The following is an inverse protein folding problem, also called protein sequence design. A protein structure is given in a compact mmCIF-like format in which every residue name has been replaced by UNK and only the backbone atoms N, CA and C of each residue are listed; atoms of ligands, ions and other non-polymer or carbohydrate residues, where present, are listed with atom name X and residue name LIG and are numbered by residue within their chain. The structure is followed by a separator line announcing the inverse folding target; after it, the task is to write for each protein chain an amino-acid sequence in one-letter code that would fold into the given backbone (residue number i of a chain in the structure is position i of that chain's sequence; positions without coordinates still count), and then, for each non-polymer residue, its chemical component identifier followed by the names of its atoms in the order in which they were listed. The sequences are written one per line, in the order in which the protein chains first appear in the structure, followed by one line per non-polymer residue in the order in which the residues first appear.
data_IF_461018816641
#
_entry.id   IF_461018816641
#
_cell.length_a   1.000
_cell.length_b   1.000
_cell.length_c   1.000
_cell.angle_alpha   90.00
_cell.angle_beta   90.00
_cell.angle_gamma   90.00
#
_symmetry.space_group_name_H-M   'P 1'
#
loop_
_entity.id
_entity.type
_entity.pdbx_description
1 polymer ?
#
# COMPACT_ATOMS: atom_id res chain seq x y z
N UNK A 1 60.95 -23.12 45.05
CA UNK A 1 59.88 -22.48 45.24
C UNK A 1 59.02 -21.83 44.04
N UNK A 2 59.68 -20.83 44.16
CA UNK A 2 59.16 -19.67 42.86
C UNK A 2 58.93 -20.36 41.62
N UNK A 3 59.50 -21.11 41.05
CA UNK A 3 59.69 -21.24 39.56
C UNK A 3 58.24 -22.58 39.57
N UNK A 4 57.56 -23.33 40.19
CA UNK A 4 56.56 -24.29 39.95
C UNK A 4 55.31 -23.07 40.46
N UNK A 5 55.37 -21.99 41.28
CA UNK A 5 53.96 -21.00 40.91
C UNK A 5 53.81 -20.22 39.46
N UNK A 6 55.28 -20.14 38.91
CA UNK A 6 55.14 -19.08 37.55
C UNK A 6 54.60 -20.39 36.72
N UNK A 7 55.15 -21.92 36.70
CA UNK A 7 54.76 -22.88 35.86
C UNK A 7 52.96 -22.57 35.85
N UNK A 8 52.63 -22.80 36.93
CA UNK A 8 50.89 -22.95 37.20
C UNK A 8 50.37 -21.34 36.84
N UNK A 9 50.92 -20.60 37.04
CA UNK A 9 49.85 -19.22 36.16
C UNK A 9 50.23 -19.34 34.43
N UNK A 10 51.34 -19.86 34.11
CA UNK A 10 51.45 -20.17 32.72
C UNK A 10 50.29 -21.11 31.88
N UNK A 11 50.59 -21.95 33.16
CA UNK A 11 49.27 -23.40 32.16
C UNK A 11 48.15 -23.01 32.58
N UNK A 12 47.77 -22.03 33.25
CA UNK A 12 46.31 -21.50 33.93
C UNK A 12 45.70 -20.51 32.44
N UNK A 13 46.73 -19.53 32.11
CA UNK A 13 46.37 -19.01 30.67
C UNK A 13 46.12 -19.51 29.74
N UNK A 14 46.92 -20.70 29.46
CA UNK A 14 46.63 -21.69 28.01
C UNK A 14 45.30 -22.44 28.10
N UNK A 15 45.11 -23.08 29.50
CA UNK A 15 43.58 -23.86 29.69
C UNK A 15 42.35 -22.79 30.10
N UNK A 16 42.46 -21.52 30.16
CA UNK A 16 41.35 -21.03 29.84
C UNK A 16 41.27 -20.41 28.77
N UNK A 17 42.15 -20.04 28.05
CA UNK A 17 42.26 -19.74 26.34
C UNK A 17 41.43 -20.81 25.97
N UNK A 18 41.98 -21.96 26.43
CA UNK A 18 41.25 -23.12 25.10
C UNK A 18 39.31 -23.00 26.07
N UNK A 19 38.71 -22.26 26.43
CA UNK A 19 37.35 -22.68 26.72
C UNK A 19 36.64 -21.59 26.24
N UNK A 20 35.32 -22.23 25.44
CA UNK A 20 34.88 -21.81 24.33
C UNK A 20 34.02 -20.35 24.57
N UNK A 21 34.02 -19.93 26.42
CA UNK A 21 33.38 -18.50 26.73
C UNK A 21 34.74 -17.97 27.09
N UNK A 22 35.79 -18.26 26.22
CA UNK A 22 36.89 -16.88 27.10
C UNK A 22 37.69 -16.31 26.06
N UNK A 23 37.09 -16.40 24.44
CA UNK A 23 36.97 -15.79 23.41
C UNK A 23 36.21 -14.21 23.50
N UNK A 24 37.24 -13.28 23.58
CA UNK A 24 36.30 -11.74 24.03
C UNK A 24 35.83 -11.93 22.66
N UNK A 25 33.96 -11.44 23.28
CA UNK A 25 32.75 -11.62 22.73
C UNK A 25 33.21 -10.71 21.74
N UNK A 26 32.56 -11.20 20.40
CA UNK A 26 32.94 -10.81 19.07
C UNK A 26 32.19 -9.15 18.92
N UNK A 27 32.73 -8.37 18.48
CA UNK A 27 32.65 -6.81 18.79
C UNK A 27 32.11 -6.29 17.75
N UNK A 28 30.75 -5.98 17.79
CA UNK A 28 30.21 -5.13 16.43
C UNK A 28 29.17 -5.99 15.91
N UNK A 29 28.36 -5.17 14.74
CA UNK A 29 27.05 -5.38 14.04
C UNK A 29 27.32 -7.03 13.80
N UNK A 30 28.19 -7.21 13.57
CA UNK A 30 28.71 -8.47 12.48
C UNK A 30 28.59 -9.69 13.26
N UNK A 31 29.14 -9.38 14.89
CA UNK A 31 29.04 -10.67 15.86
C UNK A 31 27.16 -10.83 16.12
N UNK A 32 26.36 -10.05 15.78
CA UNK A 32 25.48 -10.57 16.55
C UNK A 32 24.54 -11.75 15.30
N UNK A 33 23.28 -12.52 16.25
CA UNK A 33 22.98 -13.48 15.95
C UNK A 33 22.04 -12.89 14.33
N UNK A 34 22.02 -13.71 13.03
CA UNK A 34 21.06 -13.28 12.12
C UNK A 34 19.77 -12.75 12.23
N UNK A 35 18.94 -13.31 13.20
CA UNK A 35 17.79 -13.27 14.14
C UNK A 35 17.43 -11.74 14.58
N UNK A 36 18.67 -11.44 15.55
CA UNK A 36 18.87 -10.06 16.04
C UNK A 36 18.85 -8.95 14.44
N UNK A 37 19.91 -9.70 13.89
CA UNK A 37 20.42 -8.98 12.40
C UNK A 37 18.53 -8.33 11.68
N UNK A 38 17.79 -9.36 11.77
CA UNK A 38 16.43 -9.54 10.79
C UNK A 38 16.08 -8.49 11.86
N UNK A 39 15.83 -8.63 13.04
CA UNK A 39 14.76 -7.17 14.21
C UNK A 39 15.11 -6.23 14.02
N UNK A 40 16.61 -5.54 13.93
CA UNK A 40 17.12 -4.58 13.83
C UNK A 40 16.77 -4.04 11.96
N UNK A 41 17.04 -4.58 11.04
CA UNK A 41 16.32 -4.35 9.47
C UNK A 41 15.09 -4.41 9.65
N UNK A 42 14.34 -4.54 10.30
CA UNK A 42 12.69 -4.50 10.55
C UNK A 42 12.31 -3.00 10.80
N UNK A 43 12.97 -2.48 11.51
CA UNK A 43 12.70 -1.17 12.23
C UNK A 43 13.69 -0.14 10.77
N UNK A 44 14.46 -0.50 9.89
CA UNK A 44 14.69 0.51 9.54
C UNK A 44 14.09 0.89 8.27
N UNK A 45 14.53 2.09 7.46
CA UNK A 45 13.97 2.55 6.50
C UNK A 45 14.28 1.65 5.10
N UNK A 46 13.78 1.49 3.56
CA UNK A 46 13.90 1.11 2.37
C UNK A 46 15.12 1.25 1.76
N UNK A 47 16.11 2.34 2.27
CA UNK A 47 17.09 3.26 1.67
C UNK A 47 18.40 2.63 2.90
N UNK A 48 18.41 2.60 4.17
CA UNK A 48 19.04 1.84 4.97
C UNK A 48 19.24 0.30 4.81
N UNK A 49 17.87 0.04 4.41
CA UNK A 49 18.11 -1.71 4.52
C UNK A 49 19.04 -1.85 2.98
N UNK A 50 18.62 -1.24 1.65
CA UNK A 50 19.64 -1.04 0.55
C UNK A 50 21.02 -0.66 0.80
N UNK A 51 21.60 0.02 1.88
CA UNK A 51 22.61 1.04 1.87
C UNK A 51 23.23 0.05 2.85
N UNK A 52 23.26 -0.95 3.92
CA UNK A 52 23.61 -1.86 4.61
C UNK A 52 24.02 -3.20 3.71
N UNK A 53 23.09 -3.26 2.47
CA UNK A 53 23.03 -4.24 1.51
C UNK A 53 24.80 -4.32 1.05
N UNK A 54 24.71 -3.22 0.87
CA UNK A 54 26.17 -2.53 0.28
C UNK A 54 27.18 -2.80 0.81
N UNK A 55 27.32 -3.01 2.48
CA UNK A 55 28.53 -2.61 3.31
C UNK A 55 29.51 -3.81 3.04
N UNK A 56 28.74 -4.88 3.25
CA UNK A 56 29.17 -6.08 3.57
C UNK A 56 28.49 -7.91 3.36
N UNK A 57 29.07 -8.69 3.02
CA UNK A 57 28.61 -9.73 2.11
C UNK A 57 27.68 -10.61 3.60
N UNK A 58 27.87 -9.94 4.60
CA UNK A 58 27.40 -10.49 5.73
C UNK A 58 25.43 -10.27 5.95
N UNK A 59 25.90 -8.91 5.81
CA UNK A 59 24.49 -8.24 5.88
C UNK A 59 23.71 -8.06 4.76
N UNK A 60 24.28 -8.55 3.20
CA UNK A 60 23.50 -9.29 2.01
C UNK A 60 21.86 -10.06 2.18
N UNK A 61 22.67 -11.10 2.42
CA UNK A 61 21.27 -12.07 2.67
C UNK A 61 20.53 -11.56 3.67
N UNK A 62 20.55 -11.17 5.22
CA UNK A 62 20.06 -10.91 5.69
C UNK A 62 19.03 -9.59 4.97
N UNK A 63 19.25 -9.12 4.24
CA UNK A 63 18.72 -7.49 4.00
C UNK A 63 18.09 -7.67 3.28
N UNK A 64 18.00 -9.12 2.21
CA UNK A 64 16.79 -9.61 1.24
C UNK A 64 15.88 -10.98 1.92
N UNK A 65 15.52 -11.04 3.36
CA UNK A 65 14.79 -11.38 4.00
C UNK A 65 13.57 -11.01 3.90
N UNK A 66 12.39 -11.70 3.20
CA UNK A 66 10.96 -11.83 2.98
C UNK A 66 10.20 -10.85 3.71
N UNK A 67 10.48 -10.96 5.37
CA UNK A 67 9.91 -10.55 6.43
C UNK A 67 10.34 -9.12 6.69
N UNK A 68 11.77 -9.19 6.71
CA UNK A 68 12.10 -7.73 6.45
C UNK A 68 11.09 -6.52 5.81
N UNK A 69 10.86 -6.87 4.48
CA UNK A 69 10.16 -6.16 3.41
C UNK A 69 9.36 -6.41 3.65
N UNK A 70 8.17 -7.27 4.04
CA UNK A 70 6.80 -7.56 4.34
C UNK A 70 6.72 -6.41 5.28
N UNK A 71 7.57 -5.92 6.56
CA UNK A 71 7.03 -5.75 7.69
C UNK A 71 7.17 -3.62 6.90
N UNK A 72 8.56 -3.76 6.43
CA UNK A 72 8.54 -2.25 5.97
C UNK A 72 7.06 -1.80 4.54
N UNK A 73 6.87 -2.96 3.87
CA UNK A 73 6.02 -2.62 3.13
C UNK A 73 4.51 -2.52 3.99
N UNK A 74 4.38 -3.58 5.15
CA UNK A 74 2.88 -3.02 6.19
C UNK A 74 3.32 -1.37 6.59
N UNK A 75 3.97 -0.97 7.00
CA UNK A 75 4.44 0.23 7.35
C UNK A 75 4.14 1.49 6.98
N UNK A 76 4.62 1.20 5.36
CA UNK A 76 4.54 2.42 3.89
C UNK A 76 2.83 2.09 3.68
N UNK A 77 2.50 1.15 3.98
CA UNK A 77 0.68 0.86 3.43
C UNK A 77 0.04 1.35 4.37
N UNK A 78 0.63 1.26 6.26
CA UNK A 78 -0.32 1.85 6.92
C UNK A 78 0.06 3.70 7.14
N UNK A 79 1.54 4.01 6.63
CA UNK A 79 1.87 5.68 7.06
C UNK A 79 2.20 6.68 5.88
N UNK A 80 2.51 6.03 4.46
CA UNK A 80 2.95 6.82 3.53
C UNK A 80 2.55 6.60 2.01
N UNK A 81 2.11 5.17 1.74
CA UNK A 81 2.01 5.17 0.50
C UNK A 81 0.06 5.50 0.11
N UNK A 82 0.11 5.94 -0.83
CA UNK A 82 -1.46 6.51 -1.42
C UNK A 82 -2.38 5.20 -1.61
N UNK A 83 -2.85 6.14 -0.46
CA UNK A 83 -4.20 4.71 -0.45
C UNK A 83 -4.90 4.99 -1.40
N UNK A 84 -5.63 3.57 -2.03
CA UNK A 84 -5.09 1.74 -1.97
C UNK A 84 -4.19 1.85 -2.87
N UNK A 85 -3.68 0.78 -2.37
CA UNK A 85 -2.28 -0.25 -2.86
C UNK A 85 -3.60 -1.38 -3.16
N UNK A 86 -2.99 -1.79 -4.30
CA UNK A 86 -3.36 -3.19 -4.48
C UNK A 86 -2.55 -4.44 -4.94
N UNK A 87 -2.23 -5.50 -4.59
CA UNK A 87 -1.49 -6.19 -4.48
C UNK A 87 -2.12 -7.41 -4.93
N UNK A 88 -1.41 -8.44 -6.10
CA UNK A 88 -2.16 -9.21 -7.11
C UNK A 88 -2.37 -10.00 -6.85
N UNK A 89 -1.91 -10.53 -5.36
CA UNK A 89 -1.57 -11.54 -5.10
C UNK A 89 -1.81 -11.52 -3.63
N UNK A 90 -1.78 -12.44 -2.59
CA UNK A 90 -1.75 -12.26 -1.08
C UNK A 90 -0.09 -12.36 -0.43
N UNK A 91 0.01 -10.89 0.38
CA UNK A 91 1.49 -10.77 0.69
C UNK A 91 2.46 -11.87 1.13
N UNK A 92 1.71 -13.37 1.68
CA UNK A 92 1.97 -14.53 1.57
C UNK A 92 2.76 -15.16 0.49
N UNK A 93 2.01 -14.96 -0.32
CA UNK A 93 2.42 -15.30 -2.12
C UNK A 93 3.52 -14.44 -2.85
N UNK A 94 3.67 -13.36 -2.19
CA UNK A 94 4.88 -12.50 -2.87
C UNK A 94 6.38 -13.40 -2.58
N UNK A 95 7.46 -13.14 -3.53
CA UNK A 95 8.65 -13.24 -2.88
C UNK A 95 9.34 -11.89 -2.31
N UNK A 96 10.45 -12.27 -1.58
CA UNK A 96 11.29 -10.82 -1.47
C UNK A 96 11.77 -9.94 -2.33
N UNK A 97 11.90 -10.16 -3.10
CA UNK A 97 12.50 -9.06 -4.70
C UNK A 97 11.10 -8.46 -5.11
N UNK A 98 9.77 -9.05 -5.01
CA UNK A 98 8.81 -8.32 -5.38
C UNK A 98 8.15 -7.42 -4.60
N UNK A 99 8.22 -7.62 -2.98
CA UNK A 99 8.15 -6.81 -1.86
C UNK A 99 8.81 -5.48 -1.96
N UNK A 100 10.09 -6.16 -1.74
CA UNK A 100 11.52 -5.11 -2.63
C UNK A 100 11.38 -4.13 -3.68
N UNK A 101 11.24 -4.27 -4.90
CA UNK A 101 10.38 -4.21 -5.83
C UNK A 101 9.20 -2.90 -5.89
N UNK A 102 8.18 -3.20 -4.91
CA UNK A 102 6.86 -2.33 -4.87
C UNK A 102 7.25 -1.59 -3.95
N UNK A 103 8.23 -1.85 -3.08
CA UNK A 103 8.87 -0.96 -2.00
C UNK A 103 9.40 0.70 -3.13
N UNK A 104 10.54 0.49 -3.68
CA UNK A 104 11.52 0.91 -4.39
C UNK A 104 10.42 1.95 -5.22
N UNK A 105 9.64 0.91 -5.92
CA UNK A 105 8.59 1.53 -7.21
C UNK A 105 7.56 2.91 -6.48
N UNK A 106 7.52 2.55 -5.32
CA UNK A 106 6.38 3.14 -4.63
C UNK A 106 6.91 4.56 -4.41
N UNK A 107 8.51 4.71 -3.59
CA UNK A 107 8.85 5.79 -3.40
C UNK A 107 9.61 6.76 -4.52
N UNK A 108 9.52 6.26 -5.62
CA UNK A 108 10.15 6.69 -7.05
C UNK A 108 8.71 7.97 -7.47
N UNK A 109 7.73 7.24 -7.30
CA UNK A 109 6.81 7.54 -8.07
C UNK A 109 5.13 8.33 -7.22
N UNK A 110 5.49 8.41 -6.19
CA UNK A 110 4.52 8.78 -5.14
C UNK A 110 3.90 10.10 -4.72
N UNK A 111 3.98 10.96 -6.16
CA UNK A 111 3.16 12.20 -5.53
C UNK A 111 3.03 12.47 -7.36
N UNK A 112 1.68 11.99 -7.52
CA UNK A 112 1.42 12.30 -8.80
C UNK A 112 0.20 13.85 -8.62
N UNK A 113 0.76 14.81 -8.53
CA UNK A 113 0.06 15.55 -8.61
C UNK A 113 -1.50 15.95 -8.84
N UNK A 114 -1.28 15.49 -10.10
CA UNK A 114 -2.38 15.91 -10.92
C UNK A 114 -4.13 15.04 -10.44
N UNK A 115 -3.92 13.71 -9.67
CA UNK A 115 -5.31 13.44 -9.12
C UNK A 115 -5.39 12.00 -10.30
N UNK A 116 -4.68 11.67 -10.82
CA UNK A 116 -4.84 10.73 -12.38
C UNK A 116 -5.10 9.37 -10.91
N UNK A 117 -5.22 8.07 -11.36
CA UNK A 117 -5.49 7.02 -10.37
C UNK A 117 -4.45 6.00 -11.45
N UNK A 118 -3.56 5.23 -10.98
CA UNK A 118 -2.94 4.60 -11.60
C UNK A 118 -2.46 2.92 -10.70
N UNK A 119 -2.27 2.39 -11.41
CA UNK A 119 -2.17 0.67 -10.75
C UNK A 119 -0.99 0.26 -11.15
N UNK A 120 -0.23 -0.70 -10.62
CA UNK A 120 1.00 -1.54 -10.93
C UNK A 120 0.14 -3.26 -10.59
N UNK A 121 0.71 -3.52 -12.15
CA UNK A 121 0.79 -5.11 -12.31
C UNK A 121 1.61 -5.33 -11.75
N UNK A 122 1.75 -6.23 -10.68
CA UNK A 122 2.70 -6.97 -9.53
C UNK A 122 2.59 -8.05 -9.88
N UNK A 123 2.31 -8.80 -11.03
CA UNK A 123 2.76 -10.22 -11.56
C UNK A 123 3.99 -10.15 -11.80
N UNK A 124 4.79 -10.15 -11.29
CA UNK A 124 6.35 -9.93 -11.74
C UNK A 124 6.73 -11.51 -11.68
N UNK A 125 6.03 -12.57 -11.54
CA UNK A 125 6.60 -14.30 -11.33
C UNK A 125 5.73 -15.13 -12.67
N UNK A 126 5.73 -14.10 -13.55
CA UNK A 126 5.43 -15.59 -14.86
C UNK A 126 6.80 -15.56 -15.65
N UNK A 127 7.47 -16.88 -14.86
CA UNK A 127 8.96 -17.55 -14.99
C UNK A 127 8.89 -18.36 -16.33
N UNK A 128 8.08 -17.79 -17.34
CA UNK A 128 8.08 -18.04 -18.60
C UNK A 128 8.47 -17.47 -19.54
N UNK A 129 9.79 -18.12 -20.11
CA UNK A 129 10.53 -17.21 -21.03
C UNK A 129 10.35 -16.08 -22.09
N UNK A 130 9.11 -15.71 -21.95
CA UNK A 130 8.43 -14.80 -23.04
C UNK A 130 7.66 -13.55 -21.90
N UNK A 131 8.27 -13.47 -21.05
CA UNK A 131 7.73 -12.52 -19.90
C UNK A 131 7.05 -11.41 -20.28
N UNK A 132 5.93 -10.88 -20.69
CA UNK A 132 5.38 -9.84 -20.60
C UNK A 132 6.26 -8.31 -20.09
N UNK A 133 6.07 -7.91 -21.50
CA UNK A 133 7.15 -6.53 -21.02
C UNK A 133 6.63 -5.23 -20.15
N UNK A 134 5.29 -5.45 -19.57
CA UNK A 134 4.56 -4.40 -19.07
C UNK A 134 4.71 -4.90 -17.67
N UNK A 135 4.97 -6.05 -16.98
CA UNK A 135 5.02 -6.53 -15.61
C UNK A 135 5.96 -5.42 -14.94
N UNK A 136 5.52 -4.83 -13.48
CA UNK A 136 6.09 -4.00 -13.32
C UNK A 136 6.10 -2.49 -13.49
N UNK A 137 5.18 -1.89 -14.53
CA UNK A 137 5.21 -0.81 -14.96
C UNK A 137 4.28 -0.02 -14.72
N UNK A 138 3.60 1.06 -13.98
CA UNK A 138 2.54 1.66 -13.29
C UNK A 138 1.54 1.79 -15.06
N UNK A 139 0.55 1.15 -14.81
CA UNK A 139 -0.86 1.50 -15.65
C UNK A 139 -1.49 2.76 -15.48
N UNK A 140 -1.89 3.62 -16.11
CA UNK A 140 -2.65 4.58 -15.57
C UNK A 140 -4.35 3.67 -15.89
N UNK A 141 -4.79 4.04 -14.74
CA UNK A 141 -6.26 3.10 -14.83
C UNK A 141 -7.53 4.68 -15.16
N UNK A 142 -7.33 5.44 -14.43
CA UNK A 142 -7.86 6.75 -14.40
C UNK A 142 -7.44 7.93 -14.68
N UNK A 143 -7.53 8.82 -15.82
CA UNK A 143 -6.72 10.26 -16.25
C UNK A 143 -7.37 11.05 -14.63
N UNK A 144 -6.54 11.96 -15.05
CA UNK A 144 -7.06 12.70 -13.60
C UNK A 144 -8.58 13.61 -14.42
N UNK A 145 -9.48 14.26 -13.29
CA UNK A 145 -10.60 14.71 -13.90
C UNK A 145 -9.87 16.67 -13.64
N UNK A 146 -8.54 16.35 -13.40
CA UNK A 146 -7.95 18.11 -13.17
C UNK A 146 -7.78 18.86 -14.40
N UNK A 147 -7.53 20.12 -14.67
CA UNK A 147 -7.15 20.31 -15.68
C UNK A 147 -5.51 20.31 -15.42
N UNK A 148 -4.81 20.77 -16.71
CA UNK A 148 -3.40 21.09 -16.27
C UNK A 148 -3.11 21.68 -15.27
N UNK A 149 -3.72 23.48 -15.39
CA UNK A 149 -4.12 24.54 -14.63
C UNK A 149 -4.46 24.34 -13.38
N UNK A 150 -5.62 23.31 -13.02
CA UNK A 150 -6.02 22.83 -11.77
C UNK A 150 -5.01 22.66 -11.38
N UNK A 151 -4.56 21.28 -11.49
CA UNK A 151 -3.41 20.33 -11.23
C UNK A 151 -2.12 21.16 -11.23
N UNK A 152 -1.90 22.41 -11.25
CA UNK A 152 -0.76 23.13 -11.36
C UNK A 152 -1.18 24.28 -10.02
N UNK A 153 -2.40 24.86 -9.98
CA UNK A 153 -2.84 25.70 -9.13
C UNK A 153 -2.96 25.45 -7.27
N UNK A 154 -3.75 24.02 -7.57
CA UNK A 154 -4.49 24.01 -6.21
C UNK A 154 -3.78 22.51 -5.96
N UNK A 155 -3.63 22.07 -4.66
CA UNK A 155 -3.36 20.55 -3.95
C UNK A 155 -4.63 19.80 -4.24
N UNK A 156 -3.84 18.35 -4.86
CA UNK A 156 -4.94 17.62 -5.14
C UNK A 156 -4.92 16.42 -4.41
N UNK A 157 -5.65 15.82 -3.59
CA UNK A 157 -5.74 14.95 -2.55
C UNK A 157 -6.54 13.98 -3.47
N UNK A 158 -6.08 12.16 -3.61
CA UNK A 158 -6.97 11.34 -4.14
C UNK A 158 -7.09 10.27 -3.02
N UNK A 159 -8.40 10.35 -2.74
CA UNK A 159 -9.27 8.73 -1.91
C UNK A 159 -9.54 7.87 -2.90
N UNK A 160 -9.15 6.72 -2.98
CA UNK A 160 -10.42 5.19 -3.62
C UNK A 160 -10.71 4.44 -2.97
N UNK A 161 -11.99 3.97 -3.19
CA UNK A 161 -12.28 2.81 -2.11
C UNK A 161 -12.93 1.66 -3.49
N UNK A 162 -12.66 0.05 -3.11
CA UNK A 162 -13.01 -1.03 -4.26
C UNK A 162 -14.10 -1.98 -3.26
N UNK A 163 -15.07 -1.29 -4.16
CA UNK A 163 -16.09 -2.70 -3.30
C UNK A 163 -16.02 -4.02 -3.75
N UNK A 164 -15.75 -4.76 -2.68
CA UNK A 164 -15.13 -6.12 -2.44
C UNK A 164 -16.65 -7.30 -2.96
N UNK A 165 -17.98 -6.61 -2.31
CA UNK A 165 -19.16 -7.25 -2.69
C UNK A 165 -19.33 -7.29 -4.62
N UNK A 166 -19.07 -6.23 -4.94
CA UNK A 166 -19.50 -6.72 -6.47
C UNK A 166 -18.97 -7.88 -7.22
N UNK A 167 -19.55 -8.38 -8.12
CA UNK A 167 -19.29 -9.64 -9.04
C UNK A 167 -18.42 -10.74 -8.46
N UNK A 168 -18.62 -11.65 -7.81
CA UNK A 168 -18.05 -12.67 -7.68
C UNK A 168 -18.19 -13.50 -8.76
N UNK A 169 -16.97 -14.46 -9.22
CA UNK A 169 -16.85 -15.32 -9.70
C UNK A 169 -17.17 -16.49 -8.50
N UNK A 170 -18.45 -17.35 -8.89
CA UNK A 170 -18.10 -18.91 -8.00
C UNK A 170 -16.79 -19.85 -8.45
N UNK A 171 -15.95 -19.61 -7.65
CA UNK A 171 -14.70 -20.69 -8.25
C UNK A 171 -14.69 -21.48 -7.06
N UNK A 172 -15.49 -22.70 -7.30
CA UNK A 172 -15.82 -23.55 -6.72
C UNK A 172 -14.61 -24.52 -6.71
N UNK A 173 -13.42 -24.08 -6.91
CA UNK A 173 -11.77 -24.55 -6.53
C UNK A 173 -11.02 -23.85 -6.28
N UNK A 174 -11.34 -22.26 -5.97
CA UNK A 174 -10.19 -21.45 -5.32
C UNK A 174 -10.51 -20.87 -4.27
N UNK A 175 -9.75 -21.27 -3.17
CA UNK A 175 -10.13 -20.15 -1.85
C UNK A 175 -9.65 -18.66 -1.61
N UNK A 176 -9.79 -18.43 -3.69
CA UNK A 176 -9.34 -16.89 -3.40
C UNK A 176 -10.76 -16.63 -4.38
N UNK A 177 -11.74 -15.49 -3.99
CA UNK A 177 -12.39 -14.60 -4.68
C UNK A 177 -11.66 -13.72 -5.82
N UNK A 178 -11.85 -13.85 -6.66
CA UNK A 178 -11.58 -13.40 -8.07
C UNK A 178 -12.87 -12.38 -8.16
N UNK A 179 -12.38 -10.68 -8.60
CA UNK A 179 -13.52 -10.08 -9.05
C UNK A 179 -12.89 -10.07 -10.78
N UNK A 180 -14.35 -10.42 -11.42
CA UNK A 180 -13.85 -10.12 -12.54
C UNK A 180 -14.08 -8.31 -12.73
N UNK A 181 -15.04 -8.17 -12.22
CA UNK A 181 -15.51 -6.85 -12.53
C UNK A 181 -15.63 -5.85 -11.08
N UNK A 182 -15.32 -4.41 -10.66
CA UNK A 182 -15.57 -3.91 -9.46
C UNK A 182 -16.08 -2.63 -9.47
N UNK A 183 -16.71 -2.12 -8.34
CA UNK A 183 -17.21 -0.86 -8.50
C UNK A 183 -15.63 0.10 -7.38
N UNK A 184 -15.01 0.89 -8.41
CA UNK A 184 -14.62 2.22 -7.73
C UNK A 184 -14.80 3.27 -7.30
N UNK A 185 -14.99 3.97 -6.49
CA UNK A 185 -15.20 5.06 -5.54
C UNK A 185 -14.03 5.66 -5.69
N UNK A 186 -13.62 7.01 -6.57
CA UNK A 186 -12.49 7.97 -6.29
C UNK A 186 -13.34 9.16 -6.40
N UNK A 187 -12.47 9.31 -5.16
CA UNK A 187 -12.66 10.95 -4.36
C UNK A 187 -11.43 11.71 -4.86
N UNK A 188 -11.88 13.06 -5.68
CA UNK A 188 -10.69 13.95 -5.76
C UNK A 188 -11.07 15.42 -4.62
N UNK A 189 -9.88 15.74 -3.91
CA UNK A 189 -10.39 16.78 -3.33
C UNK A 189 -9.53 17.47 -3.49
N UNK A 190 -9.43 18.93 -3.62
CA UNK A 190 -9.25 20.16 -5.03
C UNK A 190 -9.16 21.00 -3.62
N UNK A 191 -7.84 21.44 -2.94
CA UNK A 191 -7.28 22.43 -2.29
C UNK A 191 -6.85 23.93 -2.46
N UNK A 192 -7.62 25.17 -3.46
CA UNK A 192 -7.50 26.49 -3.53
C UNK A 192 -6.32 27.10 -2.84
N UNK A 193 -5.24 27.57 -3.61
CA UNK A 193 -4.30 28.43 -2.76
C UNK A 193 -5.22 29.10 -2.30
N UNK A 194 -4.73 29.64 -1.09
CA UNK A 194 -5.71 30.88 0.08
C UNK A 194 -7.33 31.08 -0.07
N UNK A 195 -7.48 29.79 -0.34
CA UNK A 195 -8.94 29.76 0.12
C UNK A 195 -9.34 28.61 0.99
N UNK A 196 -10.80 28.89 1.98
CA UNK A 196 -10.62 28.03 3.01
C UNK A 196 -11.79 27.03 2.15
N UNK A 197 -12.07 26.77 1.18
CA UNK A 197 -13.21 26.55 0.64
C UNK A 197 -12.80 25.46 -0.37
N UNK A 198 -12.90 23.66 0.03
CA UNK A 198 -12.63 22.61 -0.10
C UNK A 198 -13.30 22.13 -1.26
N UNK A 199 -13.02 21.82 -2.26
CA UNK A 199 -13.97 20.93 -3.30
C UNK A 199 -13.54 19.38 -3.47
N UNK A 200 -14.70 18.55 -3.09
CA UNK A 200 -14.65 17.52 -3.07
C UNK A 200 -15.40 16.69 -4.55
N UNK A 201 -14.72 16.52 -5.59
CA UNK A 201 -15.76 15.37 -6.83
C UNK A 201 -15.13 13.84 -6.14
N UNK A 202 -16.22 13.81 -6.26
CA UNK A 202 -17.02 12.01 -5.63
C UNK A 202 -17.04 11.37 -6.99
N UNK A 203 -16.22 10.50 -7.75
CA UNK A 203 -17.17 9.66 -9.25
C UNK A 203 -16.84 7.78 -8.53
N UNK A 204 -17.91 7.39 -9.04
CA UNK A 204 -18.02 5.95 -8.90
C UNK A 204 -17.80 5.37 -10.50
N UNK A 205 -16.47 4.30 -10.58
CA UNK A 205 -16.37 3.90 -12.02
C UNK A 205 -16.58 2.26 -11.43
N UNK A 206 -17.19 1.85 -12.93
CA UNK A 206 -16.93 0.39 -12.85
C UNK A 206 -15.77 -0.02 -13.66
N UNK A 207 -14.88 -0.79 -13.13
CA UNK A 207 -13.50 -1.89 -13.32
C UNK A 207 -13.96 -2.77 -13.42
N UNK A 208 -13.33 -3.65 -15.02
CA UNK A 208 -13.23 -4.82 -15.07
C UNK A 208 -12.00 -5.06 -15.28
N UNK A 209 -11.69 -6.34 -15.08
CA UNK A 209 -10.44 -7.61 -15.06
C UNK A 209 -10.35 -7.79 -16.29
N UNK A 210 -9.30 -7.12 -17.54
CA UNK A 210 -9.24 -7.74 -18.37
C UNK A 210 -8.55 -9.18 -18.51
N UNK A 211 -9.22 -10.13 -19.24
CA UNK A 211 -8.17 -11.52 -19.65
C UNK A 211 -8.00 -11.52 -20.93
N UNK A 212 -6.35 -12.43 -21.27
CA UNK A 212 -6.57 -12.44 -22.25
C UNK A 212 -7.37 -13.53 -23.31
N UNK A 213 -7.86 -12.73 -24.30
CA UNK A 213 -8.76 -13.72 -25.09
C UNK A 213 -8.30 -15.41 -25.64
N UNK A 214 -6.77 -15.42 -25.65
CA UNK A 214 -6.59 -16.93 -25.72
C UNK A 214 -6.64 -17.52 -24.88
N UNK A 215 -5.93 -16.87 -23.65
CA UNK A 215 -6.23 -17.90 -22.70
C UNK A 215 -6.95 -17.02 -21.59
N UNK A 216 -7.86 -17.26 -21.32
CA UNK A 216 -9.07 -16.62 -20.18
C UNK A 216 -8.36 -17.01 -18.79
N UNK A 217 -7.14 -17.70 -18.52
CA UNK A 217 -6.88 -17.68 -17.05
C UNK A 217 -6.03 -17.23 -16.97
N UNK A 218 -5.40 -16.38 -18.00
CA UNK A 218 -4.21 -15.12 -17.71
C UNK A 218 -4.63 -13.78 -17.87
N UNK A 219 -4.61 -13.04 -15.98
CA UNK A 219 -4.92 -11.80 -16.36
C UNK A 219 -3.95 -11.13 -16.60
N UNK A 220 -4.13 -9.84 -18.02
CA UNK A 220 -3.77 -8.90 -18.67
C UNK A 220 -3.73 -7.72 -18.00
N UNK A 221 -4.74 -7.29 -17.06
CA UNK A 221 -4.53 -6.07 -16.03
C UNK A 221 -6.06 -5.80 -15.95
N UNK A 222 -6.38 -4.42 -15.79
CA UNK A 222 -7.44 -4.14 -15.07
C UNK A 222 -7.81 -2.61 -15.81
N UNK A 223 -8.61 -2.21 -16.54
CA UNK A 223 -9.69 -1.41 -17.45
C UNK A 223 -10.54 -0.73 -16.26
N UNK A 224 -10.63 0.21 -16.31
CA UNK A 224 -12.41 1.29 -16.22
C UNK A 224 -12.54 1.60 -16.92
N UNK A 225 -13.86 1.16 -17.63
CA UNK A 225 -14.91 0.90 -18.11
C UNK A 225 -15.73 2.22 -18.79
N UNK A 226 -16.03 2.58 -17.35
CA UNK A 226 -17.13 3.47 -17.64
C UNK A 226 -17.47 4.22 -15.98
N UNK A 227 -17.49 5.41 -15.91
CA UNK A 227 -18.07 6.20 -14.89
C UNK A 227 -19.62 5.96 -14.68
N UNK A 228 -19.99 5.64 -13.35
CA UNK A 228 -21.41 5.37 -12.71
C UNK A 228 -21.83 6.33 -12.38
N UNK A 229 -20.89 7.16 -11.71
CA UNK A 229 -21.70 7.92 -10.90
C UNK A 229 -20.71 9.27 -11.04
N UNK A 230 -21.11 10.70 -10.71
CA UNK A 230 -20.77 11.71 -10.37
C UNK A 230 -21.24 12.73 -9.25
N UNK A 231 -21.04 13.12 -8.45
CA UNK A 231 -21.58 14.16 -7.74
C UNK A 231 -20.42 14.98 -6.73
N UNK A 232 -20.56 16.16 -6.39
CA UNK A 232 -19.77 17.51 -5.56
C UNK A 232 -19.96 17.62 -4.11
N UNK A 233 -18.94 17.80 -3.19
CA UNK A 233 -19.56 18.25 -2.19
C UNK A 233 -18.53 19.04 -1.52
N UNK A 234 -19.01 20.41 -1.17
CA UNK A 234 -17.55 21.29 -0.89
C UNK A 234 -17.89 21.79 0.70
N UNK A 235 -18.79 21.13 1.31
CA UNK A 235 -19.02 21.50 3.07
C UNK A 235 -17.99 21.00 3.78
N UNK A 236 -16.96 19.79 3.39
CA UNK A 236 -16.41 19.05 4.46
C UNK A 236 -14.61 18.88 3.63
N UNK A 237 -13.77 18.11 4.97
CA UNK A 237 -13.00 17.79 4.20
C UNK A 237 -12.73 16.09 4.45
N UNK A 238 -12.39 15.61 3.81
CA UNK A 238 -12.69 14.29 3.89
C UNK A 238 -11.56 13.35 4.86
N UNK A 239 -11.60 12.29 5.19
CA UNK A 239 -10.59 11.57 5.89
C UNK A 239 -10.40 10.19 5.16
N UNK A 240 -11.93 9.66 5.34
CA UNK A 240 -11.89 8.12 4.61
C UNK A 240 -13.42 7.93 3.60
N UNK A 241 -12.81 6.89 2.87
CA UNK A 241 -13.79 6.77 2.23
C UNK A 241 -14.22 5.39 1.74
N UNK A 242 -15.47 4.67 2.12
CA UNK A 242 -15.30 3.12 1.10
C UNK A 242 -16.91 3.45 0.46
N UNK A 243 -16.87 2.10 -0.30
CA UNK A 243 -18.12 1.91 -1.27
C UNK A 243 -18.70 0.12 -1.02
N UNK A 244 -19.62 0.38 -0.70
CA UNK A 244 -20.02 -1.13 -0.53
C UNK A 244 -21.93 -1.03 -1.29
N UNK A 245 -22.08 -1.77 -2.50
CA UNK A 245 -22.99 -1.97 -3.62
C UNK A 245 -23.57 -0.21 -3.91
N UNK A 246 -24.58 0.32 -3.77
CA UNK A 246 -24.87 1.31 -3.94
C UNK A 246 -25.14 2.20 -3.26
N UNK A 247 -24.06 1.94 -2.23
CA UNK A 247 -23.90 2.60 -1.03
C UNK A 247 -22.59 3.38 -1.10
N UNK A 248 -22.36 4.41 -1.28
CA UNK A 248 -20.66 5.15 -0.77
C UNK A 248 -21.00 6.01 0.51
N UNK A 249 -20.23 5.16 1.61
CA UNK A 249 -19.94 6.38 2.83
C UNK A 249 -18.47 6.87 2.71
N UNK A 250 -18.38 8.17 3.55
CA UNK A 250 -17.13 9.00 3.36
C UNK A 250 -16.88 9.74 4.84
N UNK A 251 -15.72 9.59 5.25
CA UNK A 251 -15.68 10.38 6.99
C UNK A 251 -15.87 11.70 7.08
N UNK A 252 -15.72 12.67 7.58
CA UNK A 252 -15.42 14.17 7.42
C UNK A 252 -14.44 14.29 8.75
N UNK A 253 -13.27 15.01 8.42
CA UNK A 253 -12.41 15.35 9.29
C UNK A 253 -13.18 16.17 10.14
N UNK A 254 -13.73 17.30 9.74
CA UNK A 254 -15.04 18.38 10.32
C UNK A 254 -16.20 18.24 9.55
N UNK A 255 -17.42 18.32 10.61
CA UNK A 255 -16.72 18.06 12.07
C UNK A 255 -16.16 16.78 12.09
N UNK A 256 -15.95 16.58 13.21
CA UNK A 256 -15.46 15.02 13.53
C UNK A 256 -16.26 14.17 13.66
N UNK A 257 -16.10 12.79 13.67
CA UNK A 257 -16.84 11.87 13.83
C UNK A 257 -18.27 11.49 13.10
N UNK A 258 -18.41 12.41 11.82
CA UNK A 258 -19.75 12.37 11.13
C UNK A 258 -18.94 11.40 9.70
N UNK A 259 -19.90 10.48 9.81
CA UNK A 259 -20.13 9.66 8.70
C UNK A 259 -21.17 10.07 7.63
N UNK A 260 -20.94 10.52 6.32
CA UNK A 260 -22.14 10.75 5.41
C UNK A 260 -22.18 9.08 4.52
N UNK A 261 -23.39 8.63 4.45
CA UNK A 261 -23.84 7.29 3.56
C UNK A 261 -24.72 8.13 2.49
N UNK A 262 -24.06 8.27 1.40
CA UNK A 262 -25.58 8.37 -0.11
C UNK A 262 -25.44 7.35 -0.57
N UNK A 263 -26.16 7.07 -1.03
CA UNK A 263 -26.89 6.13 -2.81
C UNK A 263 -26.18 7.06 -3.55
N UNK A 264 -25.28 6.66 -4.13
CA UNK A 264 -24.69 7.16 -5.44
C UNK A 264 -25.33 6.91 -6.13
N UNK A 265 -26.17 6.47 -6.67
CA UNK A 265 -27.45 6.30 -7.90
C UNK A 265 -28.06 7.68 -8.26
N UNK A 266 -28.50 7.54 -6.87
CA UNK A 266 -29.23 9.13 -6.41
C UNK A 266 -28.80 9.88 -6.71
N UNK A 267 -27.67 10.40 -6.79
CA UNK A 267 -27.00 11.42 -6.24
C UNK A 267 -26.49 11.89 -7.99
N UNK A 268 -26.45 11.30 -8.85
CA UNK A 268 -25.71 11.17 -10.35
C UNK A 268 -25.96 12.74 -10.66
N UNK A 269 -24.99 13.68 -10.96
CA UNK A 269 -24.74 14.84 -11.66
C UNK A 269 -25.41 15.85 -10.31
N UNK A 270 -25.56 15.52 -9.28
CA UNK A 270 -25.66 16.48 -8.06
C UNK A 270 -24.69 17.20 -7.40
N UNK A 271 -25.57 18.36 -6.67
CA UNK A 271 -23.92 19.09 -5.85
C UNK A 271 -24.79 18.81 -4.85
N UNK A 272 -24.00 18.36 -3.35
CA UNK A 272 -24.76 18.34 -2.27
C UNK A 272 -25.37 19.77 -1.49
N UNK A 273 -24.40 20.43 -1.53
CA UNK A 273 -24.40 21.52 -1.44
C UNK A 273 -25.63 22.62 -1.64
N UNK A 274 -26.09 22.24 -3.09
CA UNK A 274 -27.32 22.78 -3.87
C UNK A 274 -28.57 22.15 -3.69
N UNK A 275 -28.44 20.64 -3.81
CA UNK A 275 -29.60 20.42 -3.43
C UNK A 275 -30.31 19.64 -2.07
N UNK A 276 -31.68 20.50 -1.57
CA UNK A 276 -31.75 20.05 -0.04
C UNK A 276 -32.34 18.84 0.24
N UNK A 277 -32.57 18.06 -1.15
CA UNK A 277 -32.94 16.45 -0.74
C UNK A 277 -31.77 15.56 -0.87
N UNK A 278 -30.56 16.20 -0.60
CA UNK A 278 -29.67 14.96 -1.14
C UNK A 278 -29.78 14.24 0.43
N UNK A 279 -29.53 13.33 0.33
CA UNK A 279 -30.02 12.07 1.02
C UNK A 279 -28.84 12.11 1.63
N UNK A 280 -28.72 12.49 3.15
CA UNK A 280 -27.57 12.53 4.20
C UNK A 280 -28.08 11.82 5.27
N UNK A 281 -27.56 10.61 5.21
CA UNK A 281 -27.62 9.94 6.73
C UNK A 281 -26.63 10.41 7.72
N UNK A 282 -26.70 11.81 8.73
CA UNK A 282 -25.51 11.58 9.49
C UNK A 282 -25.63 10.89 10.87
N UNK A 283 -24.81 10.11 11.21
CA UNK A 283 -24.75 9.41 12.40
C UNK A 283 -24.09 10.02 13.33
N UNK A 284 -24.20 10.84 14.59
CA UNK A 284 -23.53 11.56 15.18
C UNK A 284 -23.56 10.31 16.74
N UNK A 285 -23.15 9.26 16.29
CA UNK A 285 -22.80 8.31 17.05
C UNK A 285 -21.31 7.71 17.11
N UNK A 286 -20.41 8.55 18.52
CA UNK A 286 -19.49 7.77 18.41
C UNK A 286 -18.89 6.30 18.47
N UNK A 287 -19.99 5.59 17.87
CA UNK A 287 -19.91 4.60 17.35
C UNK A 287 -19.06 4.04 15.82
N UNK A 288 -18.46 4.04 15.29
CA UNK A 288 -17.63 3.97 14.30
C UNK A 288 -18.42 2.72 13.79
N UNK A 289 -19.55 2.16 12.88
CA UNK A 289 -19.41 0.62 12.48
C UNK A 289 -18.79 0.74 10.98
N UNK A 290 -17.61 0.34 11.00
CA UNK A 290 -16.55 -0.65 10.17
C UNK A 290 -17.29 -1.70 9.13
N UNK A 291 -18.23 -1.10 8.29
CA UNK A 291 -18.93 -2.16 7.50
C UNK A 291 -17.74 -3.07 6.67
N UNK A 292 -17.24 -3.88 7.17
CA UNK A 292 -15.66 -4.98 6.53
C UNK A 292 -16.51 -5.97 5.70
#
# INVERSE_FOLDING_TARGET
MLNFLHSLTNAGKHILAALPWAQPPPKGLLALPTEILLLIMKELEWDDIINLRMTCKTLHEPSRSKDVWTKLLRRYVQYSMPTPFILPRSLSQCSSDAIEGIVLKSQAELVIPNGSVWYYDLNLFSTDVGSSTQAGRPHLLLESPLSAQEASENQAGVFIAIDHTSKLVNASKNPYKVLESFNLAVTVTIMPAGISSIAHSFQVWRVDVVTNASDKRELTGIKALRRLSFFKDTACIIKDISIHDIHLAYCLAHPSGTTVIVDWCSVNEKSATSDPDFPRCESSSSQVICFF
#
